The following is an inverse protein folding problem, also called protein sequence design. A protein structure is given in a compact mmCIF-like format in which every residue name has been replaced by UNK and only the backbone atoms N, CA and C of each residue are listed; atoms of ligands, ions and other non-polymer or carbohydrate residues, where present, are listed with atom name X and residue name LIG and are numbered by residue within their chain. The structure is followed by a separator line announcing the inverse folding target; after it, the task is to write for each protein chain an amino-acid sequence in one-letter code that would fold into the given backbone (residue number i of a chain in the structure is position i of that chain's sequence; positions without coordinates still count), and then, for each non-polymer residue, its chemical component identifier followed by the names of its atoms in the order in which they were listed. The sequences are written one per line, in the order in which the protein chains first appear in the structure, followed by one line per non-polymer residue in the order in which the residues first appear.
data_IF_396868686526
#
_entry.id   IF_396868686526
#
_cell.length_a   1.000
_cell.length_b   1.000
_cell.length_c   1.000
_cell.angle_alpha   90.00
_cell.angle_beta   90.00
_cell.angle_gamma   90.00
#
_symmetry.space_group_name_H-M   'P 1'
#
loop_
_entity.id
_entity.type
_entity.pdbx_description
1 polymer ?
#
# COMPACT_ATOMS: atom_id res chain seq x y z
N UNK A 1 -13.87 -1.89 15.85
CA UNK A 1 -14.18 -0.84 16.67
C UNK A 1 -13.17 0.52 16.47
N UNK A 2 -14.05 1.53 16.07
CA UNK A 2 -13.32 2.93 15.78
C UNK A 2 -13.59 3.64 17.75
N UNK A 3 -12.44 4.19 17.44
CA UNK A 3 -11.89 5.00 19.04
C UNK A 3 -11.64 6.51 18.54
N UNK A 4 -12.27 7.17 18.75
CA UNK A 4 -12.02 8.31 18.57
C UNK A 4 -10.59 9.21 19.49
N UNK A 5 -10.76 8.88 20.48
CA UNK A 5 -9.85 9.19 21.79
C UNK A 5 -9.19 8.22 21.80
N UNK A 6 -7.56 8.71 21.90
CA UNK A 6 -6.63 7.68 22.43
C UNK A 6 -6.87 7.07 24.15
N UNK A 7 -7.46 8.16 24.48
CA UNK A 7 -8.09 7.62 25.99
C UNK A 7 -8.56 6.97 26.38
N UNK A 8 -9.66 6.15 25.39
CA UNK A 8 -10.46 5.21 25.43
C UNK A 8 -9.53 3.63 25.28
N UNK A 9 -8.60 3.81 24.60
CA UNK A 9 -7.30 2.52 24.81
C UNK A 9 -6.45 2.47 25.59
N UNK A 10 -6.13 3.84 26.51
CA UNK A 10 -5.37 4.00 27.20
C UNK A 10 -5.02 2.76 28.69
N UNK A 11 -4.11 2.29 29.25
CA UNK A 11 -3.96 1.11 29.96
C UNK A 11 -4.29 -0.17 29.51
N UNK A 12 -5.19 -0.08 28.12
CA UNK A 12 -5.07 -1.88 27.38
C UNK A 12 -4.21 -1.92 26.87
N UNK A 13 -3.89 -3.00 26.86
CA UNK A 13 -2.47 -4.01 26.59
C UNK A 13 -2.81 -5.01 24.98
N UNK A 14 -2.35 -4.58 24.06
CA UNK A 14 -2.50 -5.50 22.83
C UNK A 14 -1.75 -6.29 22.48
N UNK A 15 -1.41 -7.39 22.16
CA UNK A 15 -0.74 -7.98 21.54
C UNK A 15 0.49 -7.78 20.06
N UNK A 16 -0.07 -6.63 19.46
CA UNK A 16 0.01 -5.86 17.95
C UNK A 16 -0.39 -4.63 17.90
N UNK A 17 0.72 -3.65 17.96
CA UNK A 17 -0.09 -2.38 17.75
C UNK A 17 0.71 -2.37 16.18
N UNK A 18 -0.29 -1.88 15.46
CA UNK A 18 -0.11 -1.25 13.97
C UNK A 18 0.38 0.11 13.96
N UNK A 19 0.79 0.66 13.60
CA UNK A 19 1.05 2.51 13.28
C UNK A 19 0.89 2.93 11.34
N UNK A 20 0.03 3.31 11.09
CA UNK A 20 -0.61 3.69 9.87
C UNK A 20 -1.79 2.46 9.75
N UNK A 21 -2.86 3.02 8.82
CA UNK A 21 -4.26 2.18 8.53
C UNK A 21 -3.97 2.19 6.77
N UNK A 22 -3.08 2.34 6.22
CA UNK A 22 -3.23 2.11 4.94
C UNK A 22 -3.03 0.73 4.58
N UNK A 23 -2.82 0.20 3.23
CA UNK A 23 -2.78 -0.90 2.52
C UNK A 23 -2.47 -2.35 3.33
N UNK A 24 -0.85 -1.60 3.58
CA UNK A 24 -0.62 -2.75 4.72
C UNK A 24 -0.79 -3.24 5.52
N UNK A 25 -1.39 -2.08 6.61
CA UNK A 25 -1.59 -2.12 7.87
C UNK A 25 -2.80 -2.58 8.82
N UNK A 26 -3.77 -2.77 7.50
CA UNK A 26 -5.08 -2.82 7.23
C UNK A 26 -4.70 -4.54 7.09
N UNK A 27 -4.40 -4.55 5.62
CA UNK A 27 -4.47 -5.70 5.40
C UNK A 27 -3.45 -6.60 6.30
N UNK A 28 -2.54 -6.39 7.42
CA UNK A 28 -1.89 -7.09 8.32
C UNK A 28 -3.00 -7.03 9.67
N UNK A 29 -4.00 -6.18 9.77
CA UNK A 29 -4.95 -6.46 10.70
C UNK A 29 -6.08 -7.24 10.52
N UNK A 30 -6.17 -7.52 9.43
CA UNK A 30 -7.26 -8.29 8.74
C UNK A 30 -6.61 -10.01 8.94
N UNK A 31 -5.49 -9.81 8.57
CA UNK A 31 -4.49 -11.41 8.70
C UNK A 31 -4.41 -11.91 10.44
N UNK A 32 -4.23 -10.93 10.87
CA UNK A 32 -4.05 -10.98 12.62
C UNK A 32 -5.94 -11.26 12.89
N UNK A 33 -6.74 -10.81 12.72
CA UNK A 33 -8.02 -10.92 13.36
C UNK A 33 -8.43 -12.63 12.43
N UNK A 34 -7.93 -12.67 11.53
CA UNK A 34 -8.40 -14.07 11.06
C UNK A 34 -7.87 -15.70 11.63
N UNK A 35 -6.52 -15.02 12.66
CA UNK A 35 -5.85 -15.61 13.33
C UNK A 35 -6.12 -15.74 15.07
N UNK A 36 -7.32 -14.48 15.16
CA UNK A 36 -8.07 -14.52 16.26
C UNK A 36 -6.65 -13.85 17.38
N UNK A 37 -5.84 -12.88 16.75
CA UNK A 37 -4.98 -12.18 17.39
C UNK A 37 -5.57 -10.47 17.45
N UNK A 38 -5.63 -10.42 18.88
CA UNK A 38 -6.13 -8.71 19.02
C UNK A 38 -5.34 -8.02 18.60
N UNK A 39 -5.23 -6.89 17.51
CA UNK A 39 -4.27 -5.73 17.56
C UNK A 39 -5.19 -4.50 16.99
N UNK A 40 -4.51 -3.43 17.87
CA UNK A 40 -4.71 -2.17 17.81
C UNK A 40 -4.00 -1.30 16.61
N UNK A 41 -5.06 -0.38 15.62
CA UNK A 41 -4.32 -0.05 14.31
C UNK A 41 -4.68 1.86 15.37
N UNK A 42 -3.56 2.04 15.14
CA UNK A 42 -3.44 3.83 15.39
C UNK A 42 -2.87 4.75 14.09
N UNK A 43 -4.24 5.37 14.00
CA UNK A 43 -4.40 5.98 12.68
C UNK A 43 -3.98 7.65 12.77
N UNK A 44 -3.14 8.54 12.00
CA UNK A 44 -2.85 9.73 12.25
C UNK A 44 -4.12 10.51 12.02
N UNK A 45 -4.56 10.29 11.05
CA UNK A 45 -5.41 11.12 9.98
C UNK A 45 -7.25 10.92 10.51
N UNK A 46 -8.32 11.72 9.92
CA UNK A 46 -9.64 11.11 10.13
C UNK A 46 -10.20 10.01 9.44
N UNK A 47 -11.49 9.65 10.13
CA UNK A 47 -12.26 8.75 9.02
C UNK A 47 -12.28 9.06 7.43
N UNK A 48 -12.46 10.17 7.45
CA UNK A 48 -12.79 11.28 5.88
C UNK A 48 -11.11 12.33 6.23
N UNK A 49 -11.22 12.44 4.24
CA UNK A 49 -10.46 13.65 4.27
C UNK A 49 -10.34 15.10 5.28
N UNK A 50 -9.23 15.82 5.62
CA UNK A 50 -9.47 17.24 5.92
C UNK A 50 -8.28 17.97 5.61
N UNK A 51 -8.71 18.81 5.13
CA UNK A 51 -7.51 19.75 5.08
C UNK A 51 -6.39 19.99 6.15
N UNK A 52 -6.84 20.14 7.05
CA UNK A 52 -6.18 20.49 8.71
C UNK A 52 -5.34 19.34 8.92
N UNK A 53 -6.15 17.93 8.51
CA UNK A 53 -5.10 16.79 9.11
C UNK A 53 -4.02 16.90 7.98
N UNK A 54 -4.34 17.05 6.39
CA UNK A 54 -3.49 17.18 5.26
C UNK A 54 -2.32 18.16 5.72
N UNK A 55 -2.81 19.13 6.14
CA UNK A 55 -1.30 20.22 6.16
C UNK A 55 -0.78 19.69 6.92
N UNK A 56 -0.76 18.67 8.21
CA UNK A 56 0.11 17.87 8.97
C UNK A 56 1.21 17.61 7.78
N UNK A 57 1.39 17.39 6.77
CA UNK A 57 2.63 16.67 5.51
C UNK A 57 3.28 18.03 5.23
N UNK A 58 3.24 19.31 5.52
CA UNK A 58 3.73 20.04 4.84
C UNK A 58 5.48 19.82 5.41
N UNK A 59 6.07 20.20 5.06
CA UNK A 59 7.65 19.70 4.70
C UNK A 59 8.60 20.12 3.93
N UNK A 60 9.63 20.58 4.67
CA UNK A 60 10.52 20.75 3.77
C UNK A 60 11.55 19.90 3.13
N UNK A 61 11.21 19.64 1.80
CA UNK A 61 11.95 18.82 1.00
C UNK A 61 13.17 19.13 1.08
N UNK A 62 14.33 18.30 1.36
CA UNK A 62 15.78 18.11 1.09
C UNK A 62 16.44 16.69 0.41
N UNK A 63 17.40 17.38 -0.75
CA UNK A 63 17.64 16.57 -1.97
C UNK A 63 17.27 16.66 -2.97
N UNK A 64 16.74 15.29 -3.96
CA UNK A 64 16.08 15.32 -4.81
C UNK A 64 14.61 15.91 -4.72
N UNK A 65 14.00 16.99 -5.73
CA UNK A 65 12.59 17.52 -6.15
C UNK A 65 11.93 16.11 -5.83
N UNK A 66 11.04 16.15 -4.99
CA UNK A 66 9.54 15.21 -5.28
C UNK A 66 8.75 16.11 -5.29
N UNK A 67 7.37 15.28 -5.38
CA UNK A 67 5.75 16.46 -5.55
C UNK A 67 6.10 16.37 -3.62
N UNK A 68 5.39 17.75 -3.57
CA UNK A 68 5.22 17.76 -2.21
C UNK A 68 4.25 16.49 -1.32
N UNK A 69 4.33 16.26 0.03
CA UNK A 69 3.62 15.03 0.24
C UNK A 69 1.81 15.44 1.05
N UNK A 70 1.59 16.73 0.79
CA UNK A 70 0.20 16.96 1.06
C UNK A 70 -0.68 16.79 -0.30
N UNK A 71 0.27 16.69 -1.53
CA UNK A 71 -0.08 16.38 -3.08
C UNK A 71 -0.28 14.66 -3.68
N UNK A 72 0.67 13.93 -2.66
CA UNK A 72 0.84 12.85 -3.25
C UNK A 72 0.55 11.78 -1.88
N UNK A 73 0.41 12.09 -1.04
CA UNK A 73 -0.51 10.99 -0.19
C UNK A 73 -1.24 11.70 0.96
N UNK A 74 -2.39 10.90 1.42
CA UNK A 74 -3.76 11.32 2.23
C UNK A 74 -3.54 10.95 3.63
N UNK A 75 -3.66 11.55 4.58
CA UNK A 75 -3.62 11.15 6.12
C UNK A 75 -5.42 11.05 6.73
N UNK A 76 -5.53 9.66 6.42
CA UNK A 76 -7.03 9.89 6.62
C UNK A 76 -7.08 7.77 6.51
N UNK A 77 -8.06 7.43 7.13
CA UNK A 77 -8.12 6.00 7.71
C UNK A 77 -7.61 5.66 5.93
N UNK A 78 -6.98 4.70 6.16
CA UNK A 78 -7.27 3.71 4.40
C UNK A 78 -6.15 4.52 4.06
N UNK A 79 -5.21 5.35 3.90
CA UNK A 79 -3.95 6.21 3.73
C UNK A 79 -4.56 6.70 2.18
N UNK A 80 -3.59 6.90 1.50
CA UNK A 80 -3.46 7.02 0.14
C UNK A 80 -4.05 6.05 -1.00
N UNK A 81 -4.84 4.99 -0.61
CA UNK A 81 -5.20 4.50 -1.43
C UNK A 81 -6.72 4.77 -1.30
N UNK A 82 -7.24 5.47 -0.59
CA UNK A 82 -8.35 6.22 -0.51
C UNK A 82 -8.77 6.79 -2.01
N UNK A 83 -7.26 7.09 -2.55
CA UNK A 83 -7.23 8.05 -3.68
C UNK A 83 -6.20 7.69 -4.84
N UNK A 84 -6.75 6.42 -5.69
CA UNK A 84 -5.66 5.80 -6.46
C UNK A 84 -6.65 5.73 -7.78
N UNK A 85 -6.21 5.29 -8.51
CA UNK A 85 -6.58 5.03 -9.61
C UNK A 85 -6.47 3.68 -10.32
N UNK A 86 -6.65 2.69 -9.42
CA UNK A 86 -6.74 1.23 -9.27
C UNK A 86 -5.89 0.27 -10.25
N UNK A 87 -4.91 0.91 -10.30
CA UNK A 87 -3.15 -0.15 -11.16
C UNK A 87 -2.89 -0.93 -10.54
N UNK A 88 -3.04 -1.84 -10.71
CA UNK A 88 -2.16 -2.99 -10.14
C UNK A 88 -1.12 -3.64 -10.77
N UNK A 89 0.27 -3.45 -10.73
CA UNK A 89 1.17 -4.01 -10.97
C UNK A 89 1.89 -4.77 -9.84
N UNK A 90 2.35 -6.35 -10.16
CA UNK A 90 3.89 -7.10 -8.88
C UNK A 90 4.70 -6.16 -8.93
N UNK A 91 5.68 -5.86 -8.30
CA UNK A 91 6.68 -5.80 -7.36
C UNK A 91 7.83 -6.69 -8.71
N UNK A 92 9.14 -6.06 -9.27
CA UNK A 92 9.31 -6.52 -9.85
C UNK A 92 10.82 -7.17 -9.12
N UNK A 93 11.62 -8.46 -9.25
CA UNK A 93 12.72 -8.79 -9.12
C UNK A 93 13.48 -7.38 -8.71
N UNK A 94 13.97 -6.86 -9.77
CA UNK A 94 15.08 -5.77 -9.24
C UNK A 94 14.43 -4.75 -8.28
N UNK A 95 13.48 -4.78 -7.91
CA UNK A 95 12.71 -3.54 -6.94
C UNK A 95 13.15 -3.90 -5.71
N UNK A 96 13.55 -5.43 -4.94
CA UNK A 96 13.32 -6.08 -4.05
C UNK A 96 15.09 -6.55 -4.10
N UNK A 97 16.10 -6.93 -4.91
CA UNK A 97 17.27 -7.02 -4.72
C UNK A 97 17.68 -6.43 -3.65
N UNK A 98 17.60 -4.71 -3.73
CA UNK A 98 17.92 -3.86 -2.56
C UNK A 98 17.72 -4.64 -0.94
N UNK A 99 16.41 -5.32 -0.94
CA UNK A 99 16.17 -5.23 -0.09
C UNK A 99 16.30 -6.47 0.59
N UNK A 100 16.94 -6.78 2.01
CA UNK A 100 17.07 -8.68 2.78
C UNK A 100 16.17 -9.28 2.43
N UNK A 101 15.25 -9.46 1.34
CA UNK A 101 14.43 -10.13 1.25
C UNK A 101 14.37 -11.03 -0.26
N UNK A 102 14.13 -12.48 0.09
CA UNK A 102 14.27 -13.66 -1.07
C UNK A 102 12.92 -13.36 -1.87
N UNK A 103 13.27 -12.83 -2.72
CA UNK A 103 11.94 -13.06 -3.94
C UNK A 103 11.36 -14.08 -4.16
N UNK A 104 11.75 -14.80 -4.03
CA UNK A 104 10.23 -16.25 -4.22
C UNK A 104 9.88 -16.46 -2.76
N UNK A 105 10.19 -15.79 -1.88
CA UNK A 105 9.66 -15.84 -0.86
C UNK A 105 7.84 -14.85 -0.91
N UNK A 106 8.70 -13.23 -1.67
CA UNK A 106 7.93 -12.39 -1.77
C UNK A 106 6.80 -12.81 -3.05
N UNK A 107 7.41 -13.43 -4.09
CA UNK A 107 6.57 -13.64 -4.96
C UNK A 107 5.14 -14.78 -4.57
N UNK A 108 5.64 -15.73 -3.80
CA UNK A 108 4.62 -16.45 -3.04
C UNK A 108 3.17 -15.57 -2.68
N UNK A 109 3.36 -14.64 -2.32
CA UNK A 109 1.86 -13.54 -1.81
C UNK A 109 1.12 -13.18 -2.63
N UNK A 110 1.50 -12.82 -3.51
CA UNK A 110 0.87 -12.77 -5.07
C UNK A 110 -0.35 -13.07 -5.40
N UNK A 111 -0.89 -14.15 -4.82
CA UNK A 111 -2.13 -14.83 -5.30
C UNK A 111 -2.83 -14.19 -3.99
N UNK A 112 -2.58 -14.04 -3.04
CA UNK A 112 -3.06 -13.42 -1.72
C UNK A 112 -3.61 -12.06 -2.27
N UNK A 113 -2.55 -11.59 -2.77
CA UNK A 113 -2.79 -10.16 -2.89
C UNK A 113 -3.91 -9.92 -4.11
N UNK A 114 -3.48 -10.85 -5.17
CA UNK A 114 -4.35 -10.44 -6.00
C UNK A 114 -6.23 -10.89 -5.25
N UNK A 115 -6.10 -11.40 -4.64
CA UNK A 115 -7.48 -11.97 -4.28
C UNK A 115 -7.67 -10.48 -3.47
N UNK A 116 -7.17 -10.16 -2.38
CA UNK A 116 -7.67 -9.03 -1.60
C UNK A 116 -7.81 -7.53 -2.70
N UNK A 117 -7.01 -7.81 -3.15
CA UNK A 117 -7.49 -6.58 -4.73
C UNK A 117 -8.50 -6.83 -5.22
N UNK A 118 -9.37 -7.97 -5.38
CA UNK A 118 -10.24 -8.45 -6.45
C UNK A 118 -9.75 -8.45 -7.86
N UNK A 119 -8.70 -8.61 -8.37
CA UNK A 119 -7.98 -8.92 -9.49
C UNK A 119 -7.48 -9.89 -10.05
N UNK A 120 -7.68 -10.57 -11.15
CA UNK A 120 -7.00 -11.56 -11.58
C UNK A 120 -5.30 -11.60 -11.53
N UNK A 121 -4.58 -12.57 -11.33
CA UNK A 121 -3.56 -12.84 -11.55
C UNK A 121 -2.72 -12.96 -12.80
N UNK A 122 -3.17 -12.62 -13.88
CA UNK A 122 -3.07 -12.44 -14.69
C UNK A 122 -1.95 -11.35 -15.25
N UNK A 123 -0.40 -11.03 -15.14
CA UNK A 123 0.05 -10.13 -15.22
C UNK A 123 1.25 -10.44 -16.59
N UNK A 124 0.94 -11.04 -17.68
CA UNK A 124 2.08 -11.33 -18.47
C UNK A 124 3.00 -10.62 -18.51
N UNK A 125 4.18 -10.74 -19.12
CA UNK A 125 5.50 -9.97 -19.59
C UNK A 125 5.20 -10.15 -21.49
N UNK A 126 4.91 -9.25 -22.39
CA UNK A 126 5.57 -9.47 -23.70
C UNK A 126 6.08 -8.53 -24.36
N UNK A 127 7.19 -9.15 -24.90
CA UNK A 127 8.23 -8.66 -25.67
C UNK A 127 7.56 -8.39 -27.34
N UNK A 128 7.55 -7.33 -27.44
CA UNK A 128 7.38 -6.89 -28.62
C UNK A 128 8.67 -7.26 -29.86
N UNK A 129 8.94 -7.73 -30.39
CA UNK A 129 9.99 -7.82 -31.20
C UNK A 129 9.74 -6.62 -32.27
N UNK A 130 11.05 -6.18 -32.66
CA UNK A 130 11.11 -5.24 -33.39
C UNK A 130 10.82 -5.09 -35.37
N UNK A 131 10.91 -3.73 -35.10
CA UNK A 131 11.08 -3.03 -36.54
C UNK A 131 12.18 -2.62 -36.79
N UNK A 132 13.17 -2.17 -35.73
CA UNK A 132 14.23 -1.86 -35.28
C UNK A 132 15.09 -2.43 -34.59
N UNK A 133 16.34 -3.35 -35.21
CA UNK A 133 17.50 -4.31 -34.59
C UNK A 133 17.77 -3.74 -33.57
N UNK A 134 17.64 -2.18 -33.05
CA UNK A 134 18.40 -1.73 -31.99
C UNK A 134 17.58 -0.93 -30.68
N UNK A 135 16.26 -1.11 -30.84
CA UNK A 135 15.00 -0.80 -29.88
C UNK A 135 14.40 -2.16 -29.48
N UNK A 136 14.50 -2.40 -28.11
CA UNK A 136 13.95 -3.51 -27.69
C UNK A 136 12.56 -2.68 -26.36
N UNK A 137 11.06 -3.08 -26.99
CA UNK A 137 9.87 -2.76 -26.02
C UNK A 137 9.82 -4.07 -25.24
N UNK A 138 9.41 -3.40 -23.70
CA UNK A 138 8.90 -4.90 -23.10
C UNK A 138 7.44 -3.86 -22.33
N UNK A 139 6.52 -4.39 -22.67
CA UNK A 139 5.54 -4.14 -21.73
C UNK A 139 5.06 -5.35 -20.96
N UNK A 140 4.47 -4.47 -19.76
CA UNK A 140 3.50 -5.40 -18.65
C UNK A 140 2.14 -5.39 -18.61
N UNK A 141 1.72 -6.59 -18.33
CA UNK A 141 0.01 -6.12 -18.37
C UNK A 141 0.16 -5.49 -16.73
N UNK A 142 -1.30 -4.68 -16.51
CA UNK A 142 -1.22 -4.12 -15.58
C UNK A 142 -3.17 -4.72 -15.26
N UNK A 143 -3.41 -4.21 -13.88
CA UNK A 143 -4.85 -4.50 -14.29
C UNK A 143 -5.34 -4.03 -12.98
N UNK A 144 -6.50 -3.75 -12.85
CA UNK A 144 -7.46 -2.67 -12.39
C UNK A 144 -8.56 -3.58 -11.60
N UNK A 145 -8.43 -2.73 -9.76
CA UNK A 145 -9.23 -3.18 -9.51
C UNK A 145 -10.52 -2.91 -9.68
N UNK A 146 -11.85 -3.28 -9.72
CA UNK A 146 -13.29 -3.42 -9.79
C UNK A 146 -13.87 -2.03 -8.78
N UNK A 147 -13.30 -2.70 -7.67
CA UNK A 147 -13.65 -1.08 -6.44
C UNK A 147 -12.68 -0.51 -5.62
N UNK A 148 -12.78 0.84 -5.39
CA UNK A 148 -11.90 1.74 -4.81
C UNK A 148 -12.77 2.54 -4.15
#
# INVERSE_FOLDING_TARGET
MIHKNINEVFGKSFPVIIVGSGPAGITLALSLEQRKIDCLIIEAGHEEYSDESQESYAAKIIGDQITDLRYSRLRQLGGTSGHWGGWCKPIEKWNVEKWDIEYNSFSKLKDQTCKILEIENDFQQSKINNFYSQISFQYSKVRFADKY
#
